data_IF_236823518484
#
_entry.id   IF_236823518484
#
_cell.length_a   1.000
_cell.length_b   1.000
_cell.length_c   1.000
_cell.angle_alpha   90.00
_cell.angle_beta   90.00
_cell.angle_gamma   90.00
#
_symmetry.space_group_name_H-M   'P 1'
#
loop_
_entity.id
_entity.type
_entity.pdbx_description
1 polymer ?
#
# COMPACT_ATOMS: atom_id res chain seq x y z
N UNK A 1 -25.78 3.80 46.61
CA UNK A 1 -26.47 3.75 45.56
C UNK A 1 -26.14 4.63 44.26
N UNK A 2 -25.57 5.71 44.20
CA UNK A 2 -25.27 6.18 43.28
C UNK A 2 -23.46 6.47 42.93
N UNK A 3 -22.73 6.28 43.72
CA UNK A 3 -21.71 5.91 43.81
C UNK A 3 -21.50 4.11 43.25
N UNK A 4 -22.14 3.24 43.62
CA UNK A 4 -21.98 2.06 43.09
C UNK A 4 -22.28 2.13 41.56
N UNK A 5 -23.36 2.57 40.84
CA UNK A 5 -24.01 2.46 40.07
C UNK A 5 -22.97 2.87 38.89
N UNK A 6 -22.36 4.28 39.51
CA UNK A 6 -21.38 5.15 38.53
C UNK A 6 -19.85 4.13 38.51
N UNK A 7 -19.63 3.37 39.25
CA UNK A 7 -18.39 2.54 39.20
C UNK A 7 -18.69 1.12 38.41
N UNK A 8 -19.85 0.78 38.62
CA UNK A 8 -20.52 -0.53 37.68
C UNK A 8 -20.45 0.05 36.15
N UNK A 9 -20.94 1.02 35.81
CA UNK A 9 -21.46 1.73 34.47
C UNK A 9 -19.62 1.81 34.17
N UNK A 10 -18.89 2.51 34.93
CA UNK A 10 -17.31 2.40 34.39
C UNK A 10 -16.45 1.54 34.23
N UNK A 11 -16.88 0.33 34.87
CA UNK A 11 -16.49 -1.03 34.23
C UNK A 11 -17.17 -1.54 33.44
N UNK A 12 -18.46 -1.38 32.94
CA UNK A 12 -19.17 -2.21 31.81
C UNK A 12 -18.22 -1.06 30.62
N UNK A 13 -17.98 0.10 30.53
CA UNK A 13 -17.53 1.00 29.63
C UNK A 13 -15.78 0.56 29.30
N UNK A 14 -15.20 0.31 30.31
CA UNK A 14 -13.82 0.14 30.04
C UNK A 14 -13.63 -1.63 29.64
N UNK A 15 -14.84 -2.39 29.84
CA UNK A 15 -14.61 -3.70 29.34
C UNK A 15 -15.45 -3.89 27.69
N UNK A 16 -15.87 -2.86 27.65
CA UNK A 16 -16.83 -2.86 26.15
C UNK A 16 -15.26 -2.05 25.28
N UNK A 17 -14.43 -0.92 25.88
CA UNK A 17 -13.60 -0.60 25.40
C UNK A 17 -12.18 -1.76 24.80
N UNK A 18 -11.96 -2.21 25.59
CA UNK A 18 -10.77 -3.18 25.86
C UNK A 18 -11.43 -4.23 24.72
N UNK A 19 -12.57 -4.65 24.73
CA UNK A 19 -13.27 -5.73 23.91
C UNK A 19 -12.97 -5.56 22.61
N UNK A 20 -13.40 -3.75 22.04
CA UNK A 20 -13.30 -3.24 20.99
C UNK A 20 -11.68 -3.37 20.20
N UNK A 21 -10.97 -2.99 21.21
CA UNK A 21 -9.63 -2.70 20.97
C UNK A 21 -8.91 -4.20 20.52
N UNK A 22 -9.22 -4.88 21.07
CA UNK A 22 -9.02 -6.26 21.02
C UNK A 22 -9.68 -6.82 19.43
N UNK A 23 -10.74 -6.59 19.51
CA UNK A 23 -11.29 -6.85 18.53
C UNK A 23 -10.84 -6.39 17.16
N UNK A 24 -10.38 -5.20 17.02
CA UNK A 24 -9.39 -4.35 16.01
C UNK A 24 -8.07 -5.04 15.97
N UNK A 25 -7.40 -4.96 16.79
CA UNK A 25 -5.96 -6.04 16.71
C UNK A 25 -5.98 -7.17 16.17
N UNK A 26 -6.78 -8.41 16.74
CA UNK A 26 -7.19 -9.35 15.83
C UNK A 26 -8.07 -10.23 14.83
N UNK A 27 -9.12 -9.08 14.61
CA UNK A 27 -9.60 -9.67 13.58
C UNK A 27 -9.69 -8.22 12.45
N UNK A 28 -9.13 -7.61 12.48
CA UNK A 28 -8.70 -6.89 11.16
C UNK A 28 -7.53 -6.61 11.03
N UNK A 29 -6.95 -6.61 9.92
CA UNK A 29 -7.56 -5.92 8.59
C UNK A 29 -8.16 -7.45 8.15
N UNK A 30 -9.68 -7.25 7.94
CA UNK A 30 -10.50 -8.16 6.96
C UNK A 30 -10.93 -8.06 5.94
N UNK A 31 -9.43 -8.43 4.60
CA UNK A 31 -9.56 -8.68 3.25
C UNK A 31 -10.06 -9.62 2.51
N UNK A 32 -9.59 -11.03 3.34
CA UNK A 32 -9.50 -12.17 2.95
C UNK A 32 -8.03 -12.59 2.32
N UNK A 33 -7.52 -13.90 2.51
CA UNK A 33 -6.60 -13.94 1.79
C UNK A 33 -5.76 -13.69 0.53
N UNK A 34 -4.74 -14.05 0.31
CA UNK A 34 -4.00 -13.17 -0.56
C UNK A 34 -4.71 -14.13 -2.17
N UNK A 35 -4.88 -13.98 -3.48
CA UNK A 35 -5.65 -15.15 -4.10
C UNK A 35 -4.23 -15.19 -4.86
N UNK A 36 -4.87 -17.12 -5.00
CA UNK A 36 -3.71 -17.69 -5.88
C UNK A 36 -3.91 -17.45 -6.95
N UNK A 37 -2.94 -16.67 -7.19
CA UNK A 37 -2.17 -16.19 -8.90
C UNK A 37 -0.75 -16.32 -8.86
N UNK A 38 -0.92 -16.93 -10.56
CA UNK A 38 0.57 -16.88 -10.91
C UNK A 38 1.00 -15.98 -12.30
N UNK A 39 1.50 -14.58 -12.48
CA UNK A 39 1.31 -13.61 -12.76
C UNK A 39 2.24 -14.16 -14.71
N UNK A 40 1.90 -14.10 -15.61
CA UNK A 40 2.96 -14.90 -16.90
C UNK A 40 3.56 -13.22 -17.28
N UNK A 41 4.91 -13.10 -17.19
CA UNK A 41 5.96 -11.69 -17.13
C UNK A 41 6.10 -11.64 -18.99
N UNK A 42 4.81 -11.54 -19.50
CA UNK A 42 5.43 -11.23 -20.93
C UNK A 42 5.59 -10.15 -21.61
N UNK A 43 6.58 -9.71 -22.47
CA UNK A 43 7.31 -8.60 -23.02
C UNK A 43 6.34 -7.31 -22.57
N UNK A 44 4.98 -7.47 -23.20
CA UNK A 44 4.02 -6.67 -22.84
C UNK A 44 3.53 -5.75 -21.91
N UNK A 45 3.24 -7.09 -20.62
CA UNK A 45 3.02 -6.72 -19.44
C UNK A 45 4.47 -6.31 -18.86
N UNK A 46 5.10 -6.38 -19.35
CA UNK A 46 6.75 -5.97 -18.29
C UNK A 46 6.86 -4.41 -19.17
N UNK A 47 6.50 -4.29 -20.27
CA UNK A 47 6.63 -2.55 -21.04
C UNK A 47 5.80 -2.31 -20.24
N UNK A 48 4.34 -2.48 -20.07
CA UNK A 48 3.03 -1.86 -19.40
C UNK A 48 3.42 -1.45 -17.82
N UNK A 49 3.84 -2.55 -17.53
CA UNK A 49 4.08 -2.50 -16.05
C UNK A 49 5.09 -1.35 -15.85
N UNK A 50 5.87 -1.34 -16.62
CA UNK A 50 7.29 -0.26 -16.27
C UNK A 50 6.75 1.24 -16.87
N UNK A 51 6.08 1.11 -17.68
CA UNK A 51 5.56 2.78 -18.05
C UNK A 51 4.37 3.14 -16.31
N UNK A 52 3.33 2.33 -16.03
CA UNK A 52 2.73 2.04 -15.20
C UNK A 52 3.57 2.69 -14.04
N UNK A 53 4.40 1.60 -13.54
CA UNK A 53 5.27 2.37 -12.30
C UNK A 53 6.02 3.44 -11.72
N UNK A 54 6.44 4.21 -13.50
CA UNK A 54 7.53 5.00 -13.41
C UNK A 54 6.32 5.98 -13.98
N UNK A 55 5.40 5.84 -14.16
CA UNK A 55 4.64 7.33 -14.80
C UNK A 55 3.40 7.75 -14.48
N UNK A 56 2.51 6.72 -13.82
CA UNK A 56 1.57 6.53 -13.27
C UNK A 56 1.29 6.34 -11.94
N UNK A 57 1.59 5.37 -11.58
CA UNK A 57 1.03 5.05 -10.23
C UNK A 57 2.49 5.38 -9.07
N UNK A 58 3.53 5.79 -9.67
CA UNK A 58 4.98 6.39 -8.92
C UNK A 58 5.09 5.76 -8.10
N UNK A 59 5.08 4.40 -8.39
CA UNK A 59 6.35 3.02 -7.20
C UNK A 59 7.17 3.39 -7.33
N UNK A 60 7.80 3.96 -8.25
CA UNK A 60 9.80 4.15 -8.48
C UNK A 60 9.59 5.14 -7.22
N UNK A 61 8.82 6.48 -7.48
CA UNK A 61 8.98 7.74 -6.37
C UNK A 61 9.34 7.32 -5.13
N UNK A 62 8.57 6.27 -4.56
CA UNK A 62 8.59 6.13 -3.08
C UNK A 62 9.41 4.88 -2.91
N UNK A 63 9.57 4.10 -3.85
CA UNK A 63 10.22 2.68 -3.47
C UNK A 63 11.90 3.14 -4.21
N UNK A 64 12.31 4.11 -4.72
CA UNK A 64 13.78 4.09 -5.02
C UNK A 64 14.48 5.56 -3.82
N UNK A 65 15.63 5.44 -4.31
CA UNK A 65 16.12 6.98 -3.64
C UNK A 65 16.21 7.94 -4.80
N UNK A 66 15.78 9.17 -3.77
CA UNK A 66 15.28 10.28 -4.40
C UNK A 66 16.91 11.36 -4.18
N UNK A 67 17.33 12.49 -5.16
CA UNK A 67 18.09 13.57 -5.43
C UNK A 67 17.50 14.59 -4.33
N UNK A 68 17.37 15.18 -3.56
CA UNK A 68 16.38 16.09 -2.23
C UNK A 68 17.24 17.18 -2.79
N UNK A 69 18.29 17.03 -3.81
CA UNK A 69 19.24 18.68 -3.83
C UNK A 69 18.26 19.13 -4.79
N UNK A 70 17.44 18.27 -5.97
CA UNK A 70 17.08 19.61 -6.98
C UNK A 70 15.73 18.89 -6.13
N UNK A 71 14.44 19.91 -6.89
CA UNK A 71 13.17 20.48 -6.21
C UNK A 71 12.50 19.56 -6.59
N UNK A 72 12.23 18.50 -7.73
CA UNK A 72 11.80 17.90 -8.41
C UNK A 72 11.81 16.06 -7.59
N UNK A 73 13.34 15.89 -7.05
CA UNK A 73 13.52 15.26 -6.36
C UNK A 73 13.82 13.79 -7.39
N UNK A 74 14.46 14.46 -8.40
CA UNK A 74 14.62 13.02 -9.19
C UNK A 74 15.06 11.59 -8.57
N UNK A 75 14.66 10.44 -9.06
CA UNK A 75 14.99 9.42 -8.66
C UNK A 75 16.48 8.87 -9.20
N UNK A 76 17.27 9.16 -8.02
CA UNK A 76 19.26 8.46 -8.32
C UNK A 76 18.96 7.18 -8.77
N UNK A 77 19.68 7.08 -10.52
CA UNK A 77 20.22 5.75 -11.24
C UNK A 77 20.43 4.57 -10.55
N UNK A 78 19.82 3.31 -11.09
CA UNK A 78 20.69 2.06 -10.45
C UNK A 78 20.13 1.46 -8.76
N UNK A 79 19.12 2.76 -8.26
CA UNK A 79 17.78 2.67 -6.96
C UNK A 79 16.55 2.00 -7.14
N UNK A 80 16.12 1.71 -8.53
CA UNK A 80 15.08 1.27 -8.43
C UNK A 80 14.09 -0.09 -7.39
N UNK A 81 13.40 0.58 -7.13
CA UNK A 81 12.44 -0.21 -6.11
C UNK A 81 13.76 -0.78 -4.73
N UNK A 82 14.44 -0.25 -4.83
CA UNK A 82 15.33 -0.38 -3.05
C UNK A 82 15.01 -0.36 -2.19
N UNK A 83 13.49 1.15 -2.11
CA UNK A 83 13.18 1.37 -1.00
C UNK A 83 14.13 2.30 -0.12
N UNK A 84 13.83 2.81 1.48
CA UNK A 84 14.05 3.43 2.26
C UNK A 84 13.59 4.80 2.08
N UNK A 85 12.69 5.38 1.59
CA UNK A 85 12.25 6.62 1.41
C UNK A 85 11.37 6.50 3.03
N UNK A 86 11.55 7.60 3.90
CA UNK A 86 10.75 7.72 5.33
C UNK A 86 9.87 8.71 4.87
N UNK A 87 9.04 8.37 5.53
CA UNK A 87 7.76 9.06 5.82
C UNK A 87 7.38 9.11 7.59
N UNK A 88 7.33 10.48 8.08
CA UNK A 88 7.76 10.64 9.61
C UNK A 88 6.83 11.72 10.38
N UNK A 89 6.88 11.75 11.66
CA UNK A 89 6.11 13.08 12.49
C UNK A 89 6.99 14.81 11.97
N UNK A 90 7.87 14.20 11.52
CA UNK A 90 8.49 15.42 10.82
C UNK A 90 7.73 16.20 9.52
N UNK A 91 6.95 15.23 8.64
CA UNK A 91 5.99 15.53 7.66
C UNK A 91 4.68 15.48 8.14
N UNK A 92 4.29 15.16 9.52
CA UNK A 92 2.79 15.18 10.24
C UNK A 92 2.47 13.71 9.82
N UNK A 93 2.86 12.65 9.57
CA UNK A 93 2.51 11.32 9.91
C UNK A 93 2.48 10.98 11.17
N UNK A 94 1.67 10.30 11.13
CA UNK A 94 0.94 9.68 12.60
C UNK A 94 1.94 8.63 12.76
N UNK A 95 3.45 8.04 12.65
CA UNK A 95 4.28 7.47 12.79
C UNK A 95 5.02 7.36 12.16
N UNK A 96 5.89 6.43 11.76
CA UNK A 96 6.82 6.52 10.92
C UNK A 96 6.87 5.05 9.77
N UNK A 97 6.31 5.68 8.37
CA UNK A 97 6.47 4.93 7.32
C UNK A 97 7.26 4.94 6.65
N UNK A 98 7.81 3.57 6.16
CA UNK A 98 9.31 3.52 5.74
C UNK A 98 8.77 2.70 4.23
N UNK A 99 8.83 3.38 3.18
CA UNK A 99 8.68 2.44 1.81
C UNK A 99 10.09 1.39 1.78
N UNK A 100 8.95 0.31 1.43
CA UNK A 100 10.07 -1.04 1.53
C UNK A 100 10.94 -1.63 0.45
N UNK A 101 11.73 -2.35 0.10
CA UNK A 101 12.18 -2.56 -1.09
C UNK A 101 11.40 -3.21 -1.65
N UNK A 102 11.13 -3.24 -2.89
CA UNK A 102 10.08 -3.88 -3.83
C UNK A 102 10.76 -4.63 -4.65
N UNK A 103 12.10 -4.84 -4.69
CA UNK A 103 13.33 -5.93 -5.33
C UNK A 103 13.13 -7.07 -5.26
N UNK A 104 13.09 -7.87 -6.53
CA UNK A 104 13.81 -9.67 -5.81
C UNK A 104 14.53 -10.10 -4.30
N UNK A 105 15.39 -9.14 -4.02
CA UNK A 105 16.00 -9.23 -2.55
C UNK A 105 15.04 -9.28 -1.78
N UNK A 106 14.11 -8.08 -1.96
CA UNK A 106 13.19 -8.65 -0.63
C UNK A 106 11.71 -9.17 -0.50
N UNK A 107 11.30 -9.15 -2.29
CA UNK A 107 9.99 -10.08 -2.54
C UNK A 107 10.32 -11.34 -3.08
N UNK A 108 11.43 -12.00 -2.75
CA UNK A 108 11.65 -13.41 -3.41
C UNK A 108 10.94 -14.36 -3.17
N UNK A 109 10.54 -14.39 -1.51
CA UNK A 109 9.38 -15.22 -0.71
C UNK A 109 7.95 -14.58 -1.01
N UNK A 110 7.97 -13.89 -1.46
CA UNK A 110 6.39 -13.43 -1.86
C UNK A 110 5.65 -14.03 -3.13
N UNK A 111 4.35 -14.39 -2.78
CA UNK A 111 3.56 -14.84 -4.10
C UNK A 111 2.99 -13.76 -3.96
N UNK A 112 3.17 -13.67 -6.04
CA UNK A 112 2.02 -12.41 -7.17
C UNK A 112 0.55 -12.36 -5.96
N UNK A 113 0.40 -13.04 -5.52
CA UNK A 113 -1.13 -12.92 -4.58
C UNK A 113 -0.88 -12.16 -3.53
N UNK A 114 -0.01 -12.33 -2.95
CA UNK A 114 0.49 -11.88 -1.65
C UNK A 114 1.04 -10.13 -1.98
N UNK A 115 1.71 -9.69 -3.25
CA UNK A 115 1.85 -8.73 -3.48
C UNK A 115 0.89 -7.92 -4.13
N UNK A 116 -0.21 -8.92 -5.20
CA UNK A 116 -1.68 -8.24 -5.27
C UNK A 116 -2.62 -7.60 -4.36
N UNK A 117 -2.53 -8.59 -2.84
CA UNK A 117 -3.43 -7.95 -1.67
C UNK A 117 -2.40 -6.75 -1.02
N UNK A 118 -1.36 -6.57 -1.28
CA UNK A 118 -0.58 -5.25 -0.90
C UNK A 118 -0.70 -4.49 -1.01
N UNK A 119 -0.43 -4.15 -2.39
CA UNK A 119 -1.03 -3.30 -3.38
C UNK A 119 -2.53 -2.85 -3.43
N UNK A 120 -3.27 -3.79 -4.04
CA UNK A 120 -4.70 -3.31 -3.98
C UNK A 120 -5.51 -3.80 -2.57
N UNK A 121 -4.94 -3.70 -1.59
CA UNK A 121 -6.03 -3.85 -0.56
C UNK A 121 -5.05 -3.02 0.65
N UNK A 122 -3.92 -3.06 0.76
CA UNK A 122 -3.38 -2.81 1.62
C UNK A 122 -2.75 -3.62 2.89
N UNK A 123 -2.68 -5.11 2.59
CA UNK A 123 -2.43 -6.15 3.32
C UNK A 123 -0.91 -6.58 3.40
N UNK A 124 -0.37 -6.33 4.20
CA UNK A 124 1.68 -7.32 3.77
C UNK A 124 0.90 -9.14 4.13
N UNK A 125 2.51 -9.58 3.74
CA UNK A 125 2.63 -10.75 3.35
C UNK A 125 2.37 -11.44 4.65
N UNK A 126 2.46 -10.98 5.93
CA UNK A 126 2.44 -10.96 7.18
C UNK A 126 0.80 -10.96 7.98
N UNK A 127 0.09 -10.70 7.27
CA UNK A 127 -1.35 -9.50 7.58
C UNK A 127 -1.65 -8.09 8.01
N UNK A 128 -0.29 -7.51 8.24
CA UNK A 128 -0.22 -6.47 8.58
C UNK A 128 -0.99 -5.60 8.06
N UNK A 129 -1.44 -4.55 8.28
CA UNK A 129 -2.02 -3.44 7.66
C UNK A 129 -1.11 -2.20 7.46
N UNK A 130 -0.83 -1.82 6.26
CA UNK A 130 -0.21 -1.07 5.22
C UNK A 130 -0.86 0.49 5.16
N UNK A 131 -0.30 1.63 5.68
CA UNK A 131 -0.33 2.56 5.61
C UNK A 131 -1.32 3.64 4.45
N UNK A 132 -2.27 4.37 4.30
CA UNK A 132 -2.65 4.79 3.07
C UNK A 132 -1.67 5.61 2.32
N UNK A 133 -0.35 6.03 2.49
CA UNK A 133 0.46 6.74 1.78
C UNK A 133 1.03 5.73 0.60
N UNK A 134 1.35 4.67 0.46
CA UNK A 134 0.89 3.59 -0.69
C UNK A 134 -0.94 3.81 -0.97
N UNK A 135 -1.01 4.44 -2.09
CA UNK A 135 -2.62 4.48 -2.17
C UNK A 135 -3.38 3.86 -2.61
N UNK A 136 -3.08 2.14 -1.73
CA UNK A 136 -3.96 0.93 -1.99
C UNK A 136 -5.38 0.90 -2.33
N UNK A 137 -5.89 1.78 -1.71
CA UNK A 137 -7.78 2.04 -1.67
C UNK A 137 -8.11 2.66 -3.30
N UNK A 138 -6.82 3.15 -3.57
CA UNK A 138 -7.41 3.96 -5.36
C UNK A 138 -6.51 2.63 -6.25
N UNK A 139 -5.34 1.64 -5.86
CA UNK A 139 -4.96 0.85 -6.88
C UNK A 139 -6.10 0.11 -6.83
N UNK A 140 -7.35 -0.57 -5.72
CA UNK A 140 -7.95 -1.16 -5.31
C UNK A 140 -9.10 -0.86 -6.76
N UNK A 141 -8.71 0.18 -7.41
CA UNK A 141 -10.04 0.26 -8.46
C UNK A 141 -9.64 0.11 -9.58
N UNK A 142 -8.34 -0.32 -9.87
CA UNK A 142 -7.97 -0.33 -11.08
C UNK A 142 -8.44 -1.69 -11.75
N UNK A 143 -7.96 -0.98 -13.28
CA UNK A 143 -7.47 -3.14 -13.75
C UNK A 143 -6.89 -3.87 -13.61
N UNK A 144 -7.41 -5.25 -12.87
CA UNK A 144 -6.23 -5.98 -12.77
C UNK A 144 -5.04 -6.31 -13.28
N UNK A 145 -5.40 -6.11 -14.97
CA UNK A 145 -4.32 -6.60 -15.50
C UNK A 145 -3.60 -5.46 -15.78
N UNK A 146 -3.70 -4.18 -15.26
CA UNK A 146 -2.72 -3.23 -14.84
C UNK A 146 -1.80 -3.40 -13.51
N UNK A 147 -2.46 -3.78 -12.57
CA UNK A 147 -2.08 -4.58 -11.35
C UNK A 147 -1.13 -5.13 -12.17
N UNK A 148 -1.21 -6.56 -12.20
CA UNK A 148 -0.45 -7.66 -12.76
C UNK A 148 0.26 -6.94 -13.62
N UNK A 149 0.59 -6.13 -14.51
CA UNK A 149 1.59 -5.76 -15.74
C UNK A 149 2.98 -5.20 -14.52
N UNK A 150 2.55 -4.64 -13.46
CA UNK A 150 3.27 -3.70 -12.77
C UNK A 150 3.68 -4.61 -11.85
N UNK A 151 3.20 -5.57 -11.44
CA UNK A 151 4.30 -7.22 -10.22
C UNK A 151 4.60 -7.54 -11.48
N UNK A 152 4.02 -7.72 -12.66
CA UNK A 152 5.40 -8.38 -13.78
C UNK A 152 6.35 -7.77 -13.90
N UNK A 153 6.53 -6.56 -14.00
CA UNK A 153 7.51 -5.58 -14.46
C UNK A 153 8.38 -5.43 -12.43
N UNK A 154 8.24 -5.32 -11.51
CA UNK A 154 8.52 -5.47 -9.86
C UNK A 154 9.32 -6.68 -10.46
N UNK A 155 9.02 -7.63 -10.74
CA UNK A 155 9.60 -9.07 -10.98
C UNK A 155 10.92 -9.46 -11.65
N UNK A 156 10.86 -8.10 -12.68
CA UNK A 156 12.11 -8.02 -13.17
C UNK A 156 13.04 -6.81 -13.04
N UNK A 157 12.78 -6.33 -11.74
CA UNK A 157 14.17 -5.49 -11.34
C UNK A 157 15.41 -6.47 -11.04
N UNK A 158 16.44 -5.94 -10.99
CA UNK A 158 17.54 -6.20 -9.93
C UNK A 158 17.80 -5.93 -8.95
N UNK A 159 18.00 -7.27 -8.14
CA UNK A 159 18.24 -7.57 -6.91
C UNK A 159 18.76 -6.60 -6.44
N UNK A 160 18.41 -5.54 -5.58
CA UNK A 160 19.26 -4.35 -4.64
C UNK A 160 19.52 -5.05 -2.90
N UNK A 161 20.50 -5.05 -2.53
CA UNK A 161 20.77 -5.29 -0.94
C UNK A 161 19.83 -4.39 -0.06
N UNK A 162 19.06 -4.14 0.49
CA UNK A 162 18.28 -3.12 1.46
C UNK A 162 17.26 -4.00 2.18
N UNK A 163 17.91 -3.72 3.33
CA UNK A 163 16.67 -4.22 4.50
C UNK A 163 16.17 -2.66 5.23
N UNK A 164 15.27 -2.54 4.60
CA UNK A 164 14.59 -1.46 5.14
C UNK A 164 13.99 -2.10 6.23
N UNK A 165 13.66 -0.68 7.10
CA UNK A 165 13.10 -0.86 8.86
C UNK A 165 11.34 -0.91 8.20
N UNK A 166 11.19 -1.55 9.52
CA UNK A 166 9.35 -1.75 8.72
C UNK A 166 8.39 -0.78 10.03
N UNK A 167 7.62 -0.58 8.88
CA UNK A 167 6.74 1.19 9.41
C UNK A 167 6.43 0.63 10.95
N UNK A 168 5.86 1.74 11.18
CA UNK A 168 5.00 1.72 12.95
C UNK A 168 4.16 3.02 12.85
N UNK A 169 3.13 3.03 13.49
CA UNK A 169 2.58 3.89 13.95
C UNK A 169 2.16 4.20 15.29
N UNK A 170 1.97 5.70 15.70
CA UNK A 170 1.88 6.12 16.77
C UNK A 170 0.29 5.81 17.54
N UNK A 171 0.21 5.88 18.98
CA UNK A 171 -0.98 5.59 19.37
C UNK A 171 -2.22 7.14 18.83
N UNK A 172 -3.19 6.65 18.45
CA UNK A 172 -4.04 5.86 18.37
C UNK A 172 -3.80 5.39 17.08
N UNK A 173 -3.16 5.98 16.15
CA UNK A 173 -3.32 4.84 14.52
C UNK A 173 -3.13 3.90 14.57
N UNK A 174 -1.42 3.37 15.24
CA UNK A 174 -1.83 1.81 15.92
C UNK A 174 -2.63 0.97 16.02
N UNK A 175 -4.45 1.41 16.08
CA UNK A 175 -5.26 0.10 16.15
C UNK A 175 -5.85 0.96 14.84
N UNK A 176 -6.61 2.47 14.53
CA UNK A 176 -6.61 3.16 13.45
C UNK A 176 -6.18 2.30 11.88
N UNK A 177 -5.31 1.86 11.73
CA UNK A 177 -4.52 1.32 10.59
C UNK A 177 -5.07 0.47 10.69
N UNK A 178 -5.59 -0.30 11.34
CA UNK A 178 -6.10 -1.89 11.13
C UNK A 178 -7.65 -1.79 10.21
N UNK A 179 -8.09 -0.70 10.48
CA UNK A 179 -9.40 -0.22 10.11
C UNK A 179 -9.59 -0.04 8.24
N UNK A 180 -8.30 0.70 7.78
CA UNK A 180 -8.35 0.97 7.00
C UNK A 180 -8.33 0.32 5.44
N UNK A 181 -7.80 -1.02 5.35
CA UNK A 181 -7.55 -1.99 4.23
C UNK A 181 -8.90 -2.29 3.98
N UNK A 182 -9.20 -2.24 2.39
CA UNK A 182 -10.42 -3.24 2.13
C UNK A 182 -10.29 -3.87 1.17
N UNK A 183 -11.36 -4.55 0.64
CA UNK A 183 -11.81 -5.40 -0.29
C UNK A 183 -11.35 -4.38 -1.52
N UNK A 184 -10.88 -4.69 -2.98
CA UNK A 184 -10.55 -4.27 -4.14
C UNK A 184 -12.17 -3.80 -4.89
N UNK A 185 -12.41 -3.49 -5.41
CA UNK A 185 -13.49 -3.27 -6.16
C UNK A 185 -12.89 -2.65 -7.82
N UNK A 186 -12.60 -3.74 -8.27
CA UNK A 186 -11.73 -3.59 -9.91
C UNK A 186 -12.79 -3.05 -10.54
N UNK A 187 -11.76 -1.99 -11.99
CA UNK A 187 -13.14 -1.71 -12.93
C UNK A 187 -12.24 -1.70 -14.20
N UNK A 188 -12.46 -2.01 -15.38
CA UNK A 188 -11.93 -2.36 -16.34
C UNK A 188 -11.52 -0.93 -16.98
N UNK A 189 -10.11 -0.92 -17.73
CA UNK A 189 -9.69 0.16 -18.22
C UNK A 189 -10.42 0.63 -19.32
N UNK A 190 -11.35 2.21 -19.15
CA UNK A 190 -11.82 2.54 -20.58
C UNK A 190 -10.97 2.60 -21.48
N UNK A 191 -11.88 2.73 -23.17
CA UNK A 191 -10.83 2.85 -23.84
C UNK A 191 -10.36 4.11 -23.86
N UNK A 192 -8.96 4.50 -24.61
CA UNK A 192 -8.44 5.86 -25.00
C UNK A 192 -9.52 6.90 -25.86
N UNK A 193 -10.41 6.67 -26.28
CA UNK A 193 -11.31 7.16 -26.70
C UNK A 193 -12.36 7.61 -26.05
N UNK A 194 -12.81 7.17 -24.99
CA UNK A 194 -13.56 7.85 -24.09
C UNK A 194 -12.60 8.98 -23.45
N UNK A 195 -12.14 9.73 -22.97
CA UNK A 195 -11.37 10.93 -23.05
C UNK A 195 -11.67 11.02 -21.62
N UNK A 196 -13.06 10.99 -21.22
CA UNK A 196 -13.72 11.68 -19.72
C UNK A 196 -13.14 10.40 -18.85
N UNK A 197 -13.97 9.46 -19.08
CA UNK A 197 -13.34 8.10 -18.67
C UNK A 197 -11.89 7.49 -18.23
N UNK A 198 -11.41 7.67 -19.29
CA UNK A 198 -9.84 6.75 -19.53
C UNK A 198 -8.92 8.16 -18.21
N UNK A 199 -9.34 9.61 -18.69
CA UNK A 199 -8.89 10.35 -17.95
C UNK A 199 -9.10 10.00 -16.19
N UNK A 200 -10.15 9.96 -16.30
CA UNK A 200 -10.79 9.51 -14.57
C UNK A 200 -10.02 8.89 -14.22
N UNK A 201 -9.50 7.26 -15.01
CA UNK A 201 -9.31 6.27 -14.94
C UNK A 201 -7.44 6.54 -14.60
N UNK A 202 -6.50 7.81 -15.24
CA UNK A 202 -5.55 7.96 -15.10
C UNK A 202 -5.31 8.46 -13.80
N UNK A 203 -6.40 9.93 -14.00
CA UNK A 203 -6.15 10.57 -12.90
C UNK A 203 -6.61 9.77 -11.27
N UNK A 204 -7.17 8.59 -11.05
CA UNK A 204 -6.91 7.88 -10.01
C UNK A 204 -6.09 7.08 -9.46
N UNK A 205 -5.20 6.31 -10.97
CA UNK A 205 -4.47 5.68 -10.88
C UNK A 205 -2.68 6.69 -10.26
N UNK A 206 -2.81 7.81 -10.65
CA UNK A 206 -1.63 8.63 -10.66
C UNK A 206 -1.75 9.56 -8.88
N UNK A 207 -3.28 9.09 -8.26
CA UNK A 207 -3.59 9.60 -7.38
C UNK A 207 -3.80 10.98 -6.93
N UNK A 208 -4.20 11.61 -8.15
CA UNK A 208 -4.43 13.13 -8.68
C UNK A 208 -5.46 13.39 -7.19
N UNK A 209 -6.12 12.55 -6.96
CA UNK A 209 -7.27 13.06 -5.16
C UNK A 209 -6.78 12.87 -4.16
N UNK A 210 -5.68 12.77 -3.70
CA UNK A 210 -5.12 12.90 -2.53
C UNK A 210 -4.35 13.60 -2.32
N UNK A 211 -4.94 15.16 -2.94
CA UNK A 211 -4.17 16.39 -2.88
C UNK A 211 -5.34 17.68 -2.24
#
# INVERSE_FOLDING_TARGET
>A
YQTEYLQLNGKILLLVIIGFLTYVKIALPDVGPPPDIKIEATAEKIQRGSYLAHHVTLCMDCHSTRDWSYFSGPMVAGTEGKGGETFDQKFGFPGKYVAPNITPFHLKDWTDGEIFRAVTSGVSKDGRALFPIMPHHLYGQLDKNDIEAIIAFIRTLKPIENKTEISSSDFPMNFIINTIPKKPSFTTIPPQSDKLNYGKYIATASGCMEC
#
